data_IF_045675363299
#
_entry.id   IF_045675363299
#
_cell.length_a   1.000
_cell.length_b   1.000
_cell.length_c   1.000
_cell.angle_alpha   90.00
_cell.angle_beta   90.00
_cell.angle_gamma   90.00
#
_symmetry.space_group_name_H-M   'P 1'
#
loop_
_entity.id
_entity.type
_entity.pdbx_description
1 polymer ?
#
# COMPACT_ATOMS: atom_id res chain seq x y z
N UNK A 1 6.21 -2.94 6.71
CA UNK A 1 5.65 -2.18 8.05
C UNK A 1 5.85 -3.14 9.28
N UNK A 2 5.16 -4.47 9.12
CA UNK A 2 5.60 -5.46 10.17
C UNK A 2 6.79 -5.66 11.01
N UNK A 3 7.80 -5.71 10.06
CA UNK A 3 9.41 -5.76 10.66
C UNK A 3 9.70 -5.10 11.93
N UNK A 4 9.51 -3.92 11.67
CA UNK A 4 9.98 -2.69 13.00
C UNK A 4 9.18 -3.32 14.06
N UNK A 5 8.31 -3.59 13.92
CA UNK A 5 6.76 -3.66 15.20
C UNK A 5 7.63 -4.47 16.35
N UNK A 6 7.86 -5.65 15.46
CA UNK A 6 8.65 -6.80 16.42
C UNK A 6 9.70 -6.45 16.66
N UNK A 7 10.85 -5.56 16.49
CA UNK A 7 12.06 -5.26 16.81
C UNK A 7 11.73 -4.32 18.04
N UNK A 8 11.13 -3.61 17.57
CA UNK A 8 10.66 -2.10 18.86
C UNK A 8 10.35 -3.19 20.24
N UNK A 9 9.42 -4.01 19.85
CA UNK A 9 8.65 -5.06 20.72
C UNK A 9 9.89 -5.81 21.77
N UNK A 10 11.11 -6.40 21.49
CA UNK A 10 11.76 -6.87 21.82
C UNK A 10 12.70 -5.77 22.71
N UNK A 11 13.26 -4.91 22.33
CA UNK A 11 13.73 -3.74 23.12
C UNK A 11 13.16 -3.52 24.26
N UNK A 12 11.67 -3.30 24.30
CA UNK A 12 11.33 -2.86 25.68
C UNK A 12 10.75 -3.90 26.62
N UNK A 13 10.76 -5.26 25.80
CA UNK A 13 11.26 -6.51 26.76
C UNK A 13 12.49 -6.75 27.19
N UNK A 14 13.61 -6.58 27.09
CA UNK A 14 14.71 -6.44 27.19
C UNK A 14 14.99 -5.28 28.18
N UNK A 15 14.49 -4.11 28.01
CA UNK A 15 14.85 -3.12 28.76
C UNK A 15 13.51 -3.28 30.19
N UNK A 16 12.46 -3.89 30.44
CA UNK A 16 11.96 -4.23 31.49
C UNK A 16 12.61 -5.42 32.14
N UNK A 17 13.59 -6.50 31.57
CA UNK A 17 14.37 -7.56 32.08
C UNK A 17 15.33 -7.21 33.03
N UNK A 18 15.74 -5.71 32.44
CA UNK A 18 16.96 -5.39 32.95
C UNK A 18 16.34 -4.39 34.38
N UNK A 19 15.89 -4.12 34.26
CA UNK A 19 15.02 -3.52 35.76
C UNK A 19 14.72 -4.48 36.93
N UNK A 20 14.05 -5.45 36.28
CA UNK A 20 13.46 -6.65 37.06
C UNK A 20 14.83 -7.28 37.85
N UNK A 21 15.56 -7.40 37.15
CA UNK A 21 16.89 -8.44 37.78
C UNK A 21 18.06 -7.18 38.51
N UNK A 22 17.74 -6.19 38.80
CA UNK A 22 18.63 -5.29 39.30
C UNK A 22 18.06 -5.05 41.01
N UNK A 23 16.41 -4.96 40.60
CA UNK A 23 15.78 -4.27 41.93
C UNK A 23 15.70 -5.86 43.11
N UNK A 24 16.16 -6.38 42.95
CA UNK A 24 15.72 -8.24 43.85
C UNK A 24 17.07 -8.71 44.74
N UNK A 25 18.33 -8.43 44.97
CA UNK A 25 19.12 -8.97 45.86
C UNK A 25 18.88 -8.57 47.02
N UNK A 26 18.01 -9.19 48.03
CA UNK A 26 17.96 -9.16 49.34
C UNK A 26 19.10 -9.43 50.09
N UNK A 27 19.75 -8.03 50.89
CA UNK A 27 20.69 -8.22 51.97
C UNK A 27 20.67 -8.80 52.91
N UNK A 28 21.46 -10.53 53.03
CA UNK A 28 21.25 -11.04 54.03
C UNK A 28 21.72 -10.55 55.05
N UNK A 29 21.46 -10.20 56.59
CA UNK A 29 22.27 -10.31 57.26
C UNK A 29 22.63 -11.17 57.89
N UNK A 30 24.07 -11.38 58.21
CA UNK A 30 24.66 -12.35 59.00
C UNK A 30 24.32 -12.46 60.67
N UNK A 31 24.14 -13.15 61.15
CA UNK A 31 23.55 -13.60 62.74
C UNK A 31 24.91 -13.77 63.14
N UNK A 32 25.72 -12.63 63.89
CA UNK A 32 26.92 -13.05 64.97
C UNK A 32 25.93 -12.77 66.42
N UNK A 33 25.79 -14.02 67.22
CA UNK A 33 25.40 -13.81 68.65
C UNK A 33 26.52 -13.15 69.82
N UNK A 34 26.28 -12.31 70.21
CA UNK A 34 27.11 -12.29 71.68
C UNK A 34 26.35 -10.93 71.89
N UNK A 35 25.83 -10.73 73.20
CA UNK A 35 25.32 -10.19 74.42
C UNK A 35 25.46 -9.19 74.82
N UNK A 36 24.89 -8.16 74.56
CA UNK A 36 24.24 -6.51 75.16
C UNK A 36 23.48 -5.66 75.32
N UNK A 37 22.49 -6.37 75.54
CA UNK A 37 20.53 -5.77 75.74
C UNK A 37 20.34 -4.47 75.37
N UNK A 38 21.25 -3.60 75.24
CA UNK A 38 21.12 -2.26 74.40
C UNK A 38 21.93 -2.19 73.10
N UNK A 39 22.82 -2.62 72.79
CA UNK A 39 23.81 -2.21 71.15
C UNK A 39 22.69 -3.41 70.24
N UNK A 40 22.20 -4.16 70.83
CA UNK A 40 20.64 -4.24 69.54
C UNK A 40 19.62 -3.36 69.19
N UNK A 41 19.08 -2.64 70.02
CA UNK A 41 18.30 -1.60 69.83
C UNK A 41 18.90 -0.68 69.04
N UNK A 42 20.24 -0.10 69.30
CA UNK A 42 20.79 0.66 68.71
C UNK A 42 20.98 0.77 67.19
N UNK A 43 21.46 -1.34 67.18
CA UNK A 43 21.55 -1.39 65.31
C UNK A 43 20.18 -1.17 64.82
N UNK A 44 19.51 -1.95 65.55
CA UNK A 44 17.79 -1.92 64.38
C UNK A 44 17.41 -0.40 64.16
N UNK A 45 17.53 0.36 65.23
CA UNK A 45 17.10 1.30 65.05
C UNK A 45 18.08 2.58 63.91
N UNK A 46 19.58 2.26 64.18
CA UNK A 46 20.14 2.73 62.89
C UNK A 46 19.83 2.20 61.46
N UNK A 47 20.08 1.07 61.85
CA UNK A 47 18.95 0.27 60.30
C UNK A 47 17.77 0.36 59.78
N UNK A 48 16.86 0.75 61.00
CA UNK A 48 15.63 1.62 60.52
C UNK A 48 15.45 2.69 59.76
N UNK A 49 16.31 3.79 60.30
CA UNK A 49 16.84 5.54 59.44
C UNK A 49 17.02 4.98 58.71
N UNK A 50 18.41 4.28 58.13
CA UNK A 50 19.09 4.06 56.98
C UNK A 50 18.19 3.72 55.79
N UNK A 51 17.38 2.73 56.37
CA UNK A 51 16.46 2.16 55.60
C UNK A 51 15.14 3.27 54.77
N UNK A 52 14.75 3.48 55.67
CA UNK A 52 13.87 4.78 55.64
C UNK A 52 14.10 5.92 54.76
N UNK A 53 15.76 6.28 55.08
CA UNK A 53 16.57 7.63 54.40
C UNK A 53 16.72 6.97 52.63
N UNK A 54 17.27 5.71 52.39
CA UNK A 54 17.04 5.13 51.37
C UNK A 54 15.67 4.94 50.53
N UNK A 55 14.50 4.70 51.22
CA UNK A 55 13.15 4.61 50.66
C UNK A 55 12.78 6.22 50.35
N UNK A 56 13.35 7.12 51.10
CA UNK A 56 12.37 8.41 51.03
C UNK A 56 13.56 8.84 49.46
N UNK A 57 14.59 8.71 49.46
CA UNK A 57 15.71 8.96 48.10
C UNK A 57 14.86 8.23 47.24
N UNK A 58 14.96 6.70 47.32
CA UNK A 58 14.16 6.09 46.31
C UNK A 58 12.76 6.45 45.54
N UNK A 59 11.59 7.58 46.42
CA UNK A 59 10.54 7.58 46.19
C UNK A 59 10.84 8.53 45.27
N UNK A 60 11.64 9.63 45.57
CA UNK A 60 12.13 10.69 44.33
C UNK A 60 12.15 10.37 43.04
N UNK A 61 13.18 9.24 43.22
CA UNK A 61 13.25 8.26 41.36
C UNK A 61 12.18 7.93 40.99
N UNK A 62 11.57 7.30 41.54
CA UNK A 62 10.20 6.11 41.42
C UNK A 62 8.85 7.83 40.04
N UNK A 63 8.87 8.44 41.03
CA UNK A 63 8.14 9.90 40.78
C UNK A 63 9.03 10.29 39.30
N UNK A 64 9.95 10.46 39.31
CA UNK A 64 10.89 10.99 37.77
C UNK A 64 10.23 10.02 36.22
N UNK A 65 10.69 8.70 37.03
CA UNK A 65 10.37 7.72 36.41
C UNK A 65 9.24 7.40 35.36
N UNK A 66 8.07 8.15 36.39
CA UNK A 66 6.84 7.43 36.03
C UNK A 66 6.21 9.12 35.12
N UNK A 67 6.85 9.74 35.70
CA UNK A 67 6.51 11.06 34.77
C UNK A 67 7.40 11.15 33.07
N UNK A 68 8.47 10.38 33.30
CA UNK A 68 9.38 9.77 31.68
C UNK A 68 8.64 8.80 31.05
N UNK A 69 7.60 7.67 31.98
CA UNK A 69 6.96 7.07 30.94
C UNK A 69 5.74 7.44 30.41
N UNK A 70 4.68 8.12 31.32
CA UNK A 70 4.06 9.09 30.88
C UNK A 70 3.99 10.25 29.48
N UNK A 71 5.38 10.55 29.86
CA UNK A 71 5.66 11.52 28.52
C UNK A 71 5.96 10.61 27.22
N UNK A 72 6.34 9.48 27.54
CA UNK A 72 6.62 8.79 26.43
C UNK A 72 5.83 8.24 25.45
N UNK A 73 4.59 7.43 26.63
CA UNK A 73 3.29 7.11 25.84
C UNK A 73 2.55 8.39 25.42
N UNK A 74 2.57 9.96 25.85
CA UNK A 74 2.34 10.76 25.38
C UNK A 74 3.03 11.44 23.97
N UNK A 75 3.74 11.02 23.50
CA UNK A 75 4.73 10.89 22.54
C UNK A 75 4.34 9.52 21.21
N UNK A 76 4.02 8.97 21.67
CA UNK A 76 3.55 7.38 20.77
C UNK A 76 2.67 8.00 20.18
N UNK A 77 1.36 8.26 21.13
CA UNK A 77 -0.04 8.75 20.74
C UNK A 77 -0.03 9.91 20.19
N UNK A 78 0.86 10.77 20.16
CA UNK A 78 1.03 12.07 19.34
C UNK A 78 1.34 11.78 18.34
N UNK A 79 2.21 10.82 17.82
CA UNK A 79 3.16 10.27 16.96
C UNK A 79 2.16 9.58 15.81
N UNK A 80 1.40 8.68 16.50
CA UNK A 80 -0.22 7.61 15.92
C UNK A 80 -0.73 8.58 15.35
N UNK A 81 -1.11 9.70 15.98
CA UNK A 81 -2.10 10.91 15.49
C UNK A 81 -1.86 11.83 14.77
N UNK A 82 -0.49 12.17 14.74
CA UNK A 82 0.50 13.05 13.29
C UNK A 82 0.43 11.64 12.27
N UNK A 83 0.84 10.70 12.11
CA UNK A 83 1.14 9.98 11.53
C UNK A 83 -0.55 9.54 10.62
N UNK A 84 -1.42 9.28 11.71
CA UNK A 84 -2.98 9.19 10.89
C UNK A 84 -3.47 10.65 10.08
N UNK A 85 -3.46 11.81 10.52
CA UNK A 85 -3.16 13.34 10.09
C UNK A 85 -2.59 12.56 8.49
N UNK A 86 -1.01 12.64 8.73
CA UNK A 86 0.20 12.38 7.29
C UNK A 86 -0.41 11.42 6.44
N UNK A 87 -1.03 10.27 7.10
CA UNK A 87 -1.58 8.61 6.19
C UNK A 87 -2.72 8.96 5.31
N UNK A 88 -3.68 10.02 5.80
CA UNK A 88 -4.45 10.34 4.84
C UNK A 88 -4.21 11.26 4.06
N UNK A 89 -3.49 12.17 4.04
CA UNK A 89 -2.65 13.27 3.03
C UNK A 89 -1.78 12.71 2.19
N UNK A 90 -0.84 11.64 2.59
CA UNK A 90 0.46 11.21 1.91
C UNK A 90 -0.13 10.11 0.78
N UNK A 91 -1.37 9.38 1.04
CA UNK A 91 -1.71 8.37 0.39
C UNK A 91 -2.33 10.22 -1.20
N UNK A 92 -2.31 11.14 -1.05
CA UNK A 92 -2.63 12.06 -1.91
C UNK A 92 -0.49 12.58 -2.62
N UNK A 93 -0.03 12.99 -1.15
CA UNK A 93 1.02 13.92 -1.55
C UNK A 93 2.19 12.98 -1.87
N UNK A 94 2.31 11.61 -1.60
CA UNK A 94 3.87 10.82 -2.15
C UNK A 94 4.23 11.14 -3.38
N UNK A 95 2.98 11.92 -4.14
CA UNK A 95 3.55 12.37 -5.70
C UNK A 95 3.96 13.83 -6.13
N UNK A 96 4.33 14.62 -5.14
CA UNK A 96 5.07 15.50 -5.59
C UNK A 96 6.43 15.94 -4.06
N UNK A 97 7.30 15.70 -4.40
CA UNK A 97 8.32 16.46 -3.79
C UNK A 97 9.79 15.81 -4.76
N UNK A 98 9.82 15.69 -5.42
CA UNK A 98 10.81 15.75 -6.82
C UNK A 98 10.98 16.61 -8.01
N UNK A 99 11.42 17.66 -7.88
CA UNK A 99 11.17 18.21 -9.14
C UNK A 99 11.91 17.62 -10.56
N UNK A 100 11.42 17.12 -11.10
CA UNK A 100 11.60 16.71 -12.72
C UNK A 100 9.91 16.37 -13.22
N UNK A 101 10.45 16.80 -14.84
CA UNK A 101 9.46 17.75 -15.64
C UNK A 101 8.41 16.26 -16.10
N UNK A 102 7.67 15.55 -14.78
CA UNK A 102 6.68 14.89 -15.32
C UNK A 102 5.31 15.28 -14.80
N UNK A 103 4.81 16.24 -14.73
CA UNK A 103 3.14 16.48 -13.78
C UNK A 103 2.14 15.44 -14.17
N UNK A 104 2.36 14.25 -13.97
CA UNK A 104 1.00 13.51 -13.94
C UNK A 104 0.72 12.56 -12.84
N UNK A 105 -0.77 13.12 -12.43
CA UNK A 105 -1.40 12.90 -10.86
C UNK A 105 -1.42 11.45 -11.35
N UNK A 106 -1.39 10.99 -12.04
CA UNK A 106 -2.11 9.46 -12.56
C UNK A 106 -1.29 8.65 -13.32
N UNK A 107 -0.53 7.66 -13.36
CA UNK A 107 0.30 6.50 -13.89
C UNK A 107 -1.09 5.96 -14.86
N UNK A 108 -0.17 6.18 -16.16
CA UNK A 108 -1.05 5.22 -17.57
C UNK A 108 -0.79 4.44 -17.41
N UNK A 109 -1.10 3.07 -17.45
CA UNK A 109 -1.02 1.62 -18.06
C UNK A 109 -1.74 1.05 -19.11
N UNK A 110 -0.73 0.57 -19.91
CA UNK A 110 -1.21 -0.19 -21.41
C UNK A 110 -2.48 -1.01 -21.24
N UNK A 111 -3.76 -0.67 -21.67
CA UNK A 111 -4.91 -1.93 -21.55
C UNK A 111 -5.29 -1.99 -23.09
N UNK A 112 -5.31 -3.22 -23.23
CA UNK A 112 -5.89 -3.94 -24.71
C UNK A 112 -7.35 -3.93 -24.46
N UNK A 113 -8.27 -2.85 -24.10
CA UNK A 113 -9.87 -3.13 -24.46
C UNK A 113 -10.59 -2.57 -25.55
N UNK A 114 -11.89 -3.25 -25.60
CA UNK A 114 -12.25 -1.91 -26.21
C UNK A 114 -13.73 -1.15 -25.63
N UNK A 115 -13.93 -0.15 -26.13
CA UNK A 115 -14.96 0.96 -25.31
C UNK A 115 -15.62 0.90 -26.04
N UNK A 116 -16.86 1.29 -25.96
CA UNK A 116 -18.07 2.29 -26.72
C UNK A 116 -18.63 4.11 -26.11
N UNK A 117 -18.01 4.51 -27.50
CA UNK A 117 -18.12 5.79 -27.52
C UNK A 117 -19.17 6.14 -28.02
N UNK A 118 -20.08 7.24 -27.91
CA UNK A 118 -20.74 8.23 -28.53
C UNK A 118 -21.02 9.66 -28.27
N UNK A 119 -21.15 10.09 -29.11
CA UNK A 119 -20.86 11.75 -28.91
C UNK A 119 -23.03 12.23 -28.89
N UNK A 120 -22.85 13.82 -27.69
CA UNK A 120 -24.19 13.69 -27.33
C UNK A 120 -25.29 13.74 -28.69
N UNK A 121 -25.10 14.15 -30.01
CA UNK A 121 -25.75 14.13 -30.54
C UNK A 121 -26.28 13.02 -31.37
N UNK A 122 -25.10 11.85 -31.11
CA UNK A 122 -25.27 10.39 -31.79
C UNK A 122 -26.29 9.95 -31.22
N UNK A 123 -27.37 9.14 -32.19
CA UNK A 123 -27.92 8.06 -31.51
C UNK A 123 -27.60 6.73 -31.27
N UNK A 124 -26.14 6.58 -31.65
CA UNK A 124 -25.18 5.34 -31.75
C UNK A 124 -24.30 5.15 -31.29
N UNK A 125 -24.12 4.19 -30.06
CA UNK A 125 -22.76 3.78 -29.88
C UNK A 125 -21.80 3.47 -30.80
N UNK A 126 -20.38 3.56 -31.20
CA UNK A 126 -19.51 3.11 -31.92
C UNK A 126 -18.46 2.35 -31.09
N UNK A 127 -17.66 1.39 -31.60
CA UNK A 127 -16.74 0.84 -30.82
C UNK A 127 -15.00 1.27 -31.19
N UNK A 128 -14.35 1.34 -30.06
CA UNK A 128 -12.95 2.13 -30.36
C UNK A 128 -11.81 1.13 -29.54
N UNK A 129 -10.67 0.67 -29.82
CA UNK A 129 -9.50 0.39 -29.16
C UNK A 129 -9.06 1.25 -28.11
N UNK A 130 -8.88 0.78 -27.01
CA UNK A 130 -8.14 1.75 -26.06
C UNK A 130 -6.64 0.73 -25.83
N UNK A 131 -6.01 2.40 -25.94
CA UNK A 131 -4.66 1.82 -26.35
C UNK A 131 -4.23 2.12 -24.79
N UNK A 132 -4.22 3.11 -23.92
CA UNK A 132 -4.50 3.26 -22.28
C UNK A 132 -5.00 4.22 -21.68
N UNK A 133 -5.19 3.25 -20.50
CA UNK A 133 -6.08 4.30 -19.78
C UNK A 133 -5.17 4.75 -18.20
N UNK A 134 -6.00 5.23 -17.65
CA UNK A 134 -5.67 5.98 -15.72
C UNK A 134 -6.86 6.66 -15.50
N UNK A 135 -6.59 6.31 -14.05
CA UNK A 135 -8.49 7.07 -12.78
C UNK A 135 -8.83 8.58 -13.82
N UNK A 136 -8.25 9.21 -14.75
CA UNK A 136 -8.20 10.81 -14.85
C UNK A 136 -8.94 10.51 -16.22
N UNK A 137 -8.82 9.55 -16.78
CA UNK A 137 -8.92 9.62 -18.69
C UNK A 137 -8.23 8.29 -19.51
N UNK A 138 -8.69 8.22 -20.78
CA UNK A 138 -8.04 6.99 -21.77
C UNK A 138 -7.60 7.72 -22.92
N UNK A 139 -6.59 7.04 -23.90
CA UNK A 139 -6.20 7.18 -24.67
C UNK A 139 -6.90 6.16 -26.16
N UNK A 140 -7.46 6.21 -26.78
CA UNK A 140 -8.39 5.64 -27.16
C UNK A 140 -8.14 5.56 -29.10
N UNK A 141 -8.46 4.26 -29.91
CA UNK A 141 -7.95 4.65 -31.52
C UNK A 141 -9.47 4.78 -32.47
N UNK A 142 -9.69 5.54 -32.83
CA UNK A 142 -10.94 5.91 -33.91
C UNK A 142 -10.43 5.90 -35.23
N UNK A 143 -11.40 5.40 -36.70
CA UNK A 143 -11.72 6.11 -37.26
C UNK A 143 -12.50 7.37 -37.75
N UNK A 144 -12.96 8.18 -36.81
CA UNK A 144 -13.66 9.42 -36.46
C UNK A 144 -12.80 10.28 -36.30
N UNK A 145 -13.02 11.45 -36.65
CA UNK A 145 -12.42 12.21 -36.71
C UNK A 145 -13.33 13.13 -35.72
N UNK A 146 -12.83 13.27 -33.88
CA UNK A 146 -13.29 14.03 -33.38
C UNK A 146 -12.57 15.38 -32.94
N UNK A 147 -13.12 16.18 -32.42
CA UNK A 147 -12.35 17.49 -32.08
C UNK A 147 -12.12 18.11 -30.89
N UNK A 148 -10.84 18.89 -30.58
CA UNK A 148 -10.71 19.07 -29.18
C UNK A 148 -11.77 19.38 -28.72
N UNK A 149 -12.10 19.28 -27.52
CA UNK A 149 -13.06 19.90 -26.71
C UNK A 149 -14.58 18.98 -27.19
N UNK A 150 -14.92 18.36 -27.65
CA UNK A 150 -15.77 17.26 -27.83
C UNK A 150 -16.25 16.87 -26.75
N UNK A 151 -17.57 16.55 -26.28
CA UNK A 151 -17.93 15.91 -25.05
C UNK A 151 -18.45 14.50 -25.85
N UNK A 152 -18.07 13.12 -24.89
CA UNK A 152 -18.72 12.50 -25.25
C UNK A 152 -18.85 11.47 -24.22
N UNK A 153 -20.04 10.53 -24.64
CA UNK A 153 -20.11 9.56 -23.89
C UNK A 153 -19.67 8.41 -23.90
N UNK A 154 -18.75 7.73 -22.56
CA UNK A 154 -18.25 6.17 -22.67
C UNK A 154 -18.87 5.28 -21.98
N UNK A 155 -19.19 4.29 -22.47
CA UNK A 155 -19.24 3.15 -21.98
C UNK A 155 -17.96 2.06 -21.49
N UNK A 156 -17.20 2.32 -20.48
CA UNK A 156 -16.20 1.13 -19.97
C UNK A 156 -16.84 0.02 -19.37
N UNK A 157 -16.61 -1.06 -19.92
CA UNK A 157 -16.50 -2.64 -19.12
C UNK A 157 -15.55 -2.58 -17.55
N UNK A 158 -15.64 -2.99 -16.88
CA UNK A 158 -15.07 -3.04 -15.83
C UNK A 158 -14.61 -4.63 -15.37
N UNK A 159 -15.83 -5.45 -15.77
CA UNK A 159 -16.19 -7.03 -15.53
C UNK A 159 -17.05 -6.81 -16.33
N UNK A 160 -17.44 -8.87 -16.40
CA UNK A 160 -18.36 -9.09 -17.05
C UNK A 160 -19.78 -8.54 -16.46
N UNK A 161 -20.39 -7.89 -17.23
CA UNK A 161 -21.53 -7.26 -16.66
C UNK A 161 -22.11 -6.59 -16.03
N UNK A 162 -20.44 -5.67 -15.63
CA UNK A 162 -20.48 -4.88 -14.81
C UNK A 162 -19.69 -3.32 -15.59
N UNK A 163 -20.66 -2.88 -16.03
CA UNK A 163 -19.74 -1.28 -17.04
C UNK A 163 -20.22 0.06 -16.10
N UNK A 164 -19.37 0.97 -16.77
CA UNK A 164 -19.61 2.47 -15.96
C UNK A 164 -19.10 3.43 -16.84
N UNK A 165 -20.82 4.18 -17.23
CA UNK A 165 -21.16 5.23 -18.20
C UNK A 165 -20.45 5.99 -17.43
N UNK A 166 -19.64 6.90 -18.31
CA UNK A 166 -18.47 8.63 -18.15
C UNK A 166 -18.94 9.56 -19.21
N UNK A 167 -19.07 10.69 -18.57
CA UNK A 167 -19.00 11.69 -19.96
C UNK A 167 -16.85 11.79 -19.93
N UNK A 168 -16.96 12.31 -21.11
CA UNK A 168 -15.62 12.63 -21.52
C UNK A 168 -15.66 13.65 -22.24
N UNK A 169 -14.02 14.86 -22.05
CA UNK A 169 -13.60 15.72 -23.13
C UNK A 169 -12.76 15.53 -23.75
N UNK A 170 -12.53 15.64 -25.23
CA UNK A 170 -11.70 15.00 -25.98
C UNK A 170 -10.26 16.71 -25.68
N UNK A 171 -9.61 16.06 -25.24
CA UNK A 171 -8.18 17.00 -24.74
C UNK A 171 -7.11 16.99 -25.75
N UNK A 172 -7.09 15.30 -26.54
CA UNK A 172 -5.98 15.45 -27.68
C UNK A 172 -6.69 14.85 -28.67
N UNK A 173 -5.96 15.42 -29.98
CA UNK A 173 -6.46 14.76 -31.09
C UNK A 173 -4.83 14.27 -32.03
N UNK A 174 -4.45 13.44 -32.45
CA UNK A 174 -3.39 13.03 -33.18
C UNK A 174 -3.58 11.93 -33.83
N UNK A 175 -3.29 12.40 -35.40
CA UNK A 175 -3.06 11.51 -36.64
C UNK A 175 -2.18 10.56 -36.64
N UNK A 176 -2.27 9.24 -36.73
CA UNK A 176 -1.14 8.21 -36.76
C UNK A 176 -1.80 7.96 -38.35
N UNK A 177 -0.79 8.56 -39.15
CA UNK A 177 -0.36 8.09 -40.77
C UNK A 177 0.21 6.61 -41.21
N UNK A 178 -0.11 5.61 -40.05
CA UNK A 178 0.25 4.62 -39.97
C UNK A 178 -0.22 3.86 -41.09
N UNK A 179 0.92 3.86 -42.57
CA UNK A 179 1.29 2.73 -43.41
C UNK A 179 0.00 2.17 -44.16
N UNK A 180 -1.31 2.05 -43.92
CA UNK A 180 -2.05 1.59 -44.84
C UNK A 180 -3.21 2.94 -44.98
N UNK A 181 -3.90 2.85 -46.32
CA UNK A 181 -4.67 3.77 -46.75
C UNK A 181 -5.93 4.32 -45.92
N UNK A 182 -5.83 3.74 -44.33
CA UNK A 182 -6.72 4.56 -43.73
C UNK A 182 -6.73 5.03 -42.33
N UNK A 183 -6.89 6.59 -42.60
CA UNK A 183 -6.82 7.21 -41.68
C UNK A 183 -6.83 6.86 -40.16
N UNK A 184 -6.15 6.93 -39.24
CA UNK A 184 -6.57 6.33 -37.68
C UNK A 184 -6.01 7.72 -36.65
N UNK A 185 -7.15 8.14 -35.82
CA UNK A 185 -6.77 9.48 -35.15
C UNK A 185 -6.87 8.39 -33.70
N UNK A 186 -6.27 9.21 -32.74
CA UNK A 186 -5.66 8.87 -31.37
C UNK A 186 -6.29 10.08 -30.87
N UNK A 187 -7.15 9.95 -30.24
CA UNK A 187 -7.88 10.74 -29.14
C UNK A 187 -7.92 10.46 -27.37
N UNK A 188 -7.18 11.52 -26.93
CA UNK A 188 -7.02 11.37 -25.57
C UNK A 188 -8.13 12.15 -25.13
N UNK A 189 -9.09 11.79 -24.11
CA UNK A 189 -10.18 11.67 -23.84
C UNK A 189 -9.81 11.89 -21.89
N UNK A 190 -10.53 13.11 -21.05
CA UNK A 190 -10.35 13.14 -20.15
C UNK A 190 -11.94 13.01 -19.38
N UNK A 191 -12.26 12.23 -18.08
CA UNK A 191 -13.53 12.19 -17.85
C UNK A 191 -13.64 13.36 -17.00
N UNK A 192 -14.97 13.46 -17.05
CA UNK A 192 -15.93 14.56 -16.51
C UNK A 192 -16.55 13.98 -15.40
N UNK A 193 -16.69 15.08 -14.24
CA UNK A 193 -17.59 14.74 -12.86
C UNK A 193 -17.65 13.26 -12.69
N UNK A 194 -16.36 12.59 -12.64
CA UNK A 194 -16.13 11.27 -12.36
C UNK A 194 -15.98 11.26 -10.39
N UNK A 195 -17.30 10.83 -10.12
CA UNK A 195 -17.02 10.22 -8.61
C UNK A 195 -16.15 9.60 -8.41
N UNK A 196 -15.44 9.80 -6.87
CA UNK A 196 -14.27 9.06 -6.67
C UNK A 196 -14.58 7.57 -6.70
N UNK A 197 -15.66 6.99 -6.29
CA UNK A 197 -16.41 5.68 -6.03
C UNK A 197 -15.56 4.65 -7.92
N UNK A 198 -16.31 5.92 -8.48
CA UNK A 198 -16.04 5.17 -10.41
C UNK A 198 -14.40 5.27 -9.90
N UNK A 199 -14.11 5.97 -10.12
CA UNK A 199 -12.25 6.49 -10.07
C UNK A 199 -11.44 5.29 -9.66
N UNK A 200 -11.89 4.67 -8.49
CA UNK A 200 -11.24 3.86 -7.53
C UNK A 200 -11.62 2.49 -8.68
N UNK A 201 -13.13 2.08 -8.90
CA UNK A 201 -13.29 1.39 -9.82
C UNK A 201 -12.67 0.86 -10.95
N UNK A 202 -12.32 2.00 -12.08
CA UNK A 202 -11.25 1.91 -12.73
C UNK A 202 -9.93 1.66 -12.72
N UNK A 203 -9.21 2.55 -11.22
CA UNK A 203 -8.00 2.46 -10.94
C UNK A 203 -7.53 0.69 -10.60
N UNK A 204 -9.24 0.25 -10.00
CA UNK A 204 -8.85 -1.13 -9.35
C UNK A 204 -8.84 -1.99 -10.72
N UNK A 205 -9.71 -2.21 -11.85
CA UNK A 205 -9.48 -2.86 -12.78
C UNK A 205 -8.43 -2.45 -13.95
N UNK A 206 -7.53 -1.27 -13.72
CA UNK A 206 -5.88 -1.00 -14.19
C UNK A 206 -5.52 -2.44 -13.72
N UNK A 207 -4.87 -1.81 -11.99
CA UNK A 207 -4.62 -2.79 -11.35
C UNK A 207 -4.62 -4.15 -11.72
N UNK A 208 -6.21 -4.71 -11.83
CA UNK A 208 -5.88 -5.98 -11.88
C UNK A 208 -5.28 -6.80 -13.08
N UNK A 209 -5.26 -6.15 -14.62
CA UNK A 209 -4.59 -6.24 -15.49
C UNK A 209 -3.56 -6.22 -15.55
N UNK A 210 -3.00 -5.12 -14.85
CA UNK A 210 -1.82 -5.31 -15.07
C UNK A 210 -0.84 -6.60 -14.07
N UNK A 211 -1.25 -6.82 -13.30
CA UNK A 211 -1.19 -7.79 -12.36
C UNK A 211 -1.46 -9.23 -13.07
N UNK A 212 -2.63 -9.60 -13.45
CA UNK A 212 -2.92 -10.53 -14.95
C UNK A 212 -1.47 -10.69 -15.42
N UNK A 213 -1.06 -9.62 -16.54
CA UNK A 213 -0.43 -9.22 -17.49
C UNK A 213 1.62 -9.65 -17.08
N UNK A 214 1.86 -9.03 -15.97
CA UNK A 214 3.11 -9.63 -15.50
C UNK A 214 2.60 -11.01 -14.86
N UNK A 215 1.52 -11.66 -14.33
CA UNK A 215 1.82 -13.31 -13.88
C UNK A 215 1.89 -14.15 -15.05
N UNK A 216 1.26 -13.38 -16.42
CA UNK A 216 1.43 -13.95 -17.38
C UNK A 216 2.61 -14.02 -17.91
N UNK A 217 3.62 -12.91 -17.97
CA UNK A 217 4.91 -13.05 -18.40
C UNK A 217 5.56 -13.78 -17.32
N UNK A 218 5.54 -13.68 -16.19
CA UNK A 218 6.26 -14.65 -15.36
C UNK A 218 6.15 -15.62 -15.52
N UNK A 219 4.67 -16.48 -15.56
CA UNK A 219 4.86 -18.08 -16.21
C UNK A 219 4.63 -18.52 -17.12
N UNK A 220 5.06 -17.44 -18.81
CA UNK A 220 6.26 -17.64 -19.68
C UNK A 220 7.49 -18.10 -19.76
N UNK A 221 8.11 -17.00 -18.93
CA UNK A 221 9.39 -16.95 -18.78
C UNK A 221 9.68 -18.29 -18.17
N UNK A 222 9.30 -18.75 -16.82
CA UNK A 222 9.61 -19.79 -16.33
C UNK A 222 8.76 -21.43 -17.35
N UNK A 223 8.16 -21.20 -18.39
CA UNK A 223 7.38 -22.66 -19.43
C UNK A 223 7.13 -23.36 -18.20
N UNK A 224 5.74 -22.01 -17.91
CA UNK A 224 4.63 -22.63 -16.60
C UNK A 224 3.32 -22.28 -17.38
N UNK A 225 2.26 -22.68 -17.52
CA UNK A 225 0.91 -22.79 -18.15
C UNK A 225 0.30 -21.72 -17.00
N UNK A 226 0.08 -20.78 -18.26
CA UNK A 226 -1.26 -19.51 -17.98
C UNK A 226 -2.10 -19.65 -17.06
N UNK A 227 -2.39 -20.55 -16.71
CA UNK A 227 -3.80 -20.45 -15.94
C UNK A 227 -3.88 -21.24 -14.72
N UNK A 228 -3.47 -22.55 -14.71
CA UNK A 228 -2.93 -23.34 -13.88
C UNK A 228 -1.27 -23.25 -12.83
N UNK A 229 -0.41 -22.75 -13.89
CA UNK A 229 0.95 -22.80 -12.68
C UNK A 229 1.67 -23.79 -12.95
N UNK A 230 1.56 -25.00 -13.79
CA UNK A 230 2.38 -25.98 -13.33
C UNK A 230 3.85 -26.02 -14.55
N UNK A 231 4.25 -26.89 -14.29
CA UNK A 231 5.51 -26.54 -15.55
C UNK A 231 5.07 -27.37 -16.78
N UNK A 232 5.06 -26.79 -17.83
CA UNK A 232 5.23 -27.45 -19.18
C UNK A 232 6.17 -28.07 -19.79
N UNK A 233 6.40 -29.30 -20.53
CA UNK A 233 7.41 -30.11 -21.37
C UNK A 233 7.89 -29.19 -21.68
N UNK A 234 9.37 -29.08 -21.89
CA UNK A 234 10.90 -29.27 -23.04
C UNK A 234 10.47 -29.01 -24.31
N UNK A 235 10.09 -27.98 -25.02
CA UNK A 235 9.83 -27.96 -26.30
C UNK A 235 8.45 -26.83 -26.81
N UNK A 236 8.07 -26.27 -25.94
CA UNK A 236 6.60 -25.40 -26.44
C UNK A 236 6.96 -24.39 -26.21
N UNK A 237 7.61 -23.57 -26.87
CA UNK A 237 7.86 -22.02 -26.51
C UNK A 237 6.71 -20.97 -27.54
N UNK A 238 5.50 -21.56 -28.00
CA UNK A 238 5.09 -21.03 -28.83
C UNK A 238 3.47 -20.96 -28.14
N UNK A 239 2.83 -19.46 -28.76
CA UNK A 239 1.77 -19.26 -28.08
C UNK A 239 0.09 -20.25 -28.15
N UNK A 240 0.28 -20.92 -26.71
CA UNK A 240 -0.80 -21.66 -26.14
C UNK A 240 -1.74 -21.34 -24.80
N UNK A 241 -2.83 -20.89 -24.62
CA UNK A 241 -3.16 -20.28 -23.41
C UNK A 241 -4.01 -21.60 -22.81
N UNK A 242 -3.84 -21.88 -22.06
CA UNK A 242 -4.28 -23.45 -21.32
C UNK A 242 -4.36 -23.51 -19.91
N UNK A 243 -5.55 -24.12 -19.84
CA UNK A 243 -6.88 -24.63 -18.51
C UNK A 243 -7.42 -25.49 -19.41
N UNK A 244 -8.57 -26.40 -19.32
CA UNK A 244 -9.10 -27.22 -17.67
C UNK A 244 -8.28 -28.29 -17.44
N UNK A 245 -6.86 -28.22 -17.91
CA UNK A 245 -6.66 -29.70 -18.69
C UNK A 245 -5.08 -28.44 -18.79
N UNK A 246 -3.93 -29.23 -19.16
CA UNK A 246 -2.84 -28.03 -19.64
C UNK A 246 -2.12 -28.80 -20.57
N UNK A 247 -2.78 -29.39 -21.47
CA UNK A 247 -4.54 -29.47 -21.78
C UNK A 247 -4.79 -31.16 -22.56
N UNK A 248 -4.78 -31.79 -21.14
CA UNK A 248 -4.37 -33.11 -21.04
C UNK A 248 -2.74 -33.20 -21.61
N UNK A 249 -2.13 -33.80 -21.22
CA UNK A 249 -1.07 -34.74 -22.05
C UNK A 249 -1.43 -34.12 -23.31
N UNK A 250 -0.28 -33.48 -24.27
CA UNK A 250 -0.39 -33.93 -25.60
C UNK A 250 -0.68 -35.68 -25.62
N UNK A 251 -1.23 -36.05 -26.62
CA UNK A 251 -1.94 -37.12 -26.14
C UNK A 251 -1.17 -38.40 -26.43
N UNK A 252 0.00 -38.92 -26.17
CA UNK A 252 1.40 -39.30 -26.35
C UNK A 252 2.15 -39.29 -25.78
#
# INVERSE_FOLDING_TARGET
MFSNIKRVSLLLAALFATVVFWGTTPVTPACGSMGYDGYAWKLTQAFGDAMNDMIMQNQQYLWLWLALIVLLLGLIVFRYRTMKRVNNQNIWNAGTAAGSSTQRDWMRLSIEQEVLYAREEDDKYKRAKVINMSGGGLLFATREELQKDDELEIILELSYGEELNLKGRVVRVTEDSGGDDKKQFMIGLQFLNIKKSEQDKIVRKILQEQQESVLEERRKSKGECILCGKPLPEGDKGVKLYCPKCSAYDNE
#
